data_IF_567959286873
#
_entry.id   IF_567959286873
#
_cell.length_a   1.000
_cell.length_b   1.000
_cell.length_c   1.000
_cell.angle_alpha   90.00
_cell.angle_beta   90.00
_cell.angle_gamma   90.00
#
_symmetry.space_group_name_H-M   'P 1'
#
loop_
_entity.id
_entity.type
_entity.pdbx_description
1 polymer ?
#
# COMPACT_ATOMS: atom_id res chain seq x y z
N UNK A 1 -37.23 -26.58 25.18
CA UNK A 1 -36.42 -26.01 25.31
C UNK A 1 -35.78 -26.37 23.57
N UNK A 2 -35.52 -25.14 22.59
CA UNK A 2 -35.56 -26.07 21.10
C UNK A 2 -34.33 -25.60 21.21
N UNK A 3 -33.51 -26.51 20.55
CA UNK A 3 -31.63 -26.00 19.82
C UNK A 3 -32.30 -25.67 18.19
N UNK A 4 -31.65 -25.01 18.25
CA UNK A 4 -31.73 -24.67 16.71
C UNK A 4 -30.08 -24.52 15.72
N UNK A 5 -29.81 -25.41 15.06
CA UNK A 5 -28.68 -25.85 14.56
C UNK A 5 -28.94 -24.99 13.16
N UNK A 6 -28.28 -23.69 12.72
CA UNK A 6 -28.30 -23.40 11.43
C UNK A 6 -26.81 -23.93 10.66
N UNK A 7 -27.05 -24.97 10.05
CA UNK A 7 -25.87 -24.72 8.94
C UNK A 7 -26.37 -23.97 8.10
N UNK A 8 -25.68 -23.03 7.79
CA UNK A 8 -25.55 -22.25 6.24
C UNK A 8 -24.01 -22.50 6.31
N UNK A 9 -23.76 -22.86 4.99
CA UNK A 9 -22.55 -23.45 4.67
C UNK A 9 -22.32 -21.70 3.68
N UNK A 10 -21.07 -21.72 4.24
CA UNK A 10 -20.72 -20.00 3.79
C UNK A 10 -19.99 -20.88 2.50
N UNK A 11 -20.11 -20.59 1.02
CA UNK A 11 -20.07 -20.15 0.31
C UNK A 11 -18.74 -18.74 0.44
N UNK A 12 -17.59 -19.29 0.43
CA UNK A 12 -16.65 -18.13 0.90
C UNK A 12 -16.23 -17.71 -0.60
N UNK A 13 -17.36 -16.77 -1.15
CA UNK A 13 -17.11 -15.65 -1.64
C UNK A 13 -15.74 -14.65 -1.10
N UNK A 14 -15.04 -15.40 -2.57
CA UNK A 14 -13.16 -14.84 -1.81
C UNK A 14 -12.99 -13.13 -1.76
N UNK A 15 -12.79 -13.33 -0.43
CA UNK A 15 -12.49 -12.14 -0.12
C UNK A 15 -12.16 -11.04 -0.67
N UNK A 16 -12.74 -9.85 -1.64
CA UNK A 16 -11.92 -8.76 -1.88
C UNK A 16 -10.99 -8.43 -1.11
N UNK A 17 -9.51 -8.64 -1.66
CA UNK A 17 -8.58 -7.82 -0.62
C UNK A 17 -8.84 -6.86 -0.25
N UNK A 18 -8.11 -5.91 0.47
CA UNK A 18 -8.38 -4.33 1.00
C UNK A 18 -6.75 -4.03 1.49
N UNK A 19 -6.34 -2.70 1.39
CA UNK A 19 -5.32 -2.37 1.41
C UNK A 19 -5.26 -1.27 2.84
N UNK A 20 -4.78 -1.79 4.00
CA UNK A 20 -4.59 -0.72 5.50
C UNK A 20 -3.65 0.14 4.97
N UNK A 21 -3.84 1.61 5.40
CA UNK A 21 -2.76 2.34 5.64
C UNK A 21 -3.06 3.02 7.21
N UNK A 22 -1.80 2.83 8.19
CA UNK A 22 -2.37 2.86 9.29
C UNK A 22 -0.40 3.13 10.02
N UNK A 23 -0.41 2.84 11.11
CA UNK A 23 0.72 3.64 12.34
C UNK A 23 0.54 4.95 12.23
N UNK A 24 1.74 5.36 12.55
CA UNK A 24 1.83 6.98 12.35
C UNK A 24 0.80 8.03 11.25
N UNK A 25 -0.30 8.05 10.85
CA UNK A 25 -1.20 8.86 10.12
C UNK A 25 -2.06 9.24 11.56
N UNK A 26 -2.54 10.84 10.49
CA UNK A 26 -3.55 11.03 11.16
C UNK A 26 -5.20 10.16 10.63
N UNK A 27 -5.31 10.02 9.53
CA UNK A 27 -6.10 9.53 8.90
C UNK A 27 -6.34 8.09 8.09
N UNK A 28 -5.83 6.85 9.13
CA UNK A 28 -5.76 5.72 9.02
C UNK A 28 -7.05 5.33 7.74
N UNK A 29 -7.14 4.37 7.06
CA UNK A 29 -8.03 3.95 5.89
C UNK A 29 -7.23 2.61 5.27
N UNK A 30 -8.99 1.86 5.19
CA UNK A 30 -9.04 0.92 4.36
C UNK A 30 -9.49 0.69 2.82
N UNK A 31 -8.84 0.54 1.88
CA UNK A 31 -9.15 0.77 0.52
C UNK A 31 -9.35 -0.71 0.08
N UNK A 32 -10.23 -0.25 -0.65
CA UNK A 32 -10.93 -1.36 -1.46
C UNK A 32 -10.35 -1.68 -2.94
N UNK A 33 -9.95 -2.54 -3.71
CA UNK A 33 -9.69 -2.54 -5.28
C UNK A 33 -10.68 -1.31 -5.89
N UNK A 34 -11.90 -1.39 -5.48
CA UNK A 34 -12.56 -1.47 -6.44
C UNK A 34 -12.49 1.14 -6.59
N UNK A 35 -12.21 0.82 -4.95
CA UNK A 35 -12.04 2.40 -4.71
C UNK A 35 -10.49 3.07 -4.99
N UNK A 36 -9.69 2.34 -5.08
CA UNK A 36 -8.05 2.68 -5.88
C UNK A 36 -8.22 2.57 -7.27
N UNK A 37 -9.08 1.74 -8.16
CA UNK A 37 -9.29 1.77 -9.49
C UNK A 37 -9.80 2.98 -10.34
N UNK A 38 -10.50 3.74 -9.39
CA UNK A 38 -11.15 4.77 -10.03
C UNK A 38 -9.87 6.14 -9.88
N UNK A 39 -8.67 5.46 -9.26
CA UNK A 39 -7.86 6.80 -9.17
C UNK A 39 -6.56 6.07 -9.92
N UNK A 40 -6.37 4.81 -9.90
CA UNK A 40 -5.53 4.19 -10.84
C UNK A 40 -5.17 4.69 -12.27
N UNK A 41 -3.98 4.61 -12.42
CA UNK A 41 -3.48 5.42 -13.92
C UNK A 41 -2.51 4.74 -14.28
N UNK A 42 -1.76 4.65 -15.66
CA UNK A 42 -0.81 3.71 -15.91
C UNK A 42 0.74 3.77 -15.44
N UNK A 43 1.34 2.93 -15.07
CA UNK A 43 2.72 2.82 -14.39
C UNK A 43 3.33 1.38 -15.79
N UNK A 44 4.31 2.34 -16.49
CA UNK A 44 5.36 1.67 -17.30
C UNK A 44 6.20 1.06 -16.39
N UNK A 45 6.62 -0.06 -17.01
CA UNK A 45 7.95 -0.58 -16.18
C UNK A 45 8.99 -1.52 -17.77
N UNK A 46 10.19 -1.76 -17.66
CA UNK A 46 10.26 -2.13 -18.94
C UNK A 46 9.62 -3.29 -19.46
N UNK A 47 9.15 -4.19 -18.51
CA UNK A 47 8.29 -5.65 -19.26
C UNK A 47 6.97 -5.52 -19.10
N UNK A 48 6.34 -4.45 -18.27
CA UNK A 48 5.01 -4.70 -18.09
C UNK A 48 4.69 -3.25 -17.89
N UNK A 49 2.89 -2.80 -18.27
CA UNK A 49 1.92 -1.37 -17.85
C UNK A 49 1.71 -1.90 -16.63
N UNK A 50 1.36 -1.60 -15.84
CA UNK A 50 0.72 -1.87 -14.47
C UNK A 50 -0.65 -0.57 -14.22
N UNK A 51 -1.62 -0.96 -13.38
CA UNK A 51 -2.53 0.62 -13.49
C UNK A 51 -2.79 0.60 -11.94
N UNK A 52 -1.67 1.36 -11.31
CA UNK A 52 -1.70 1.81 -9.90
C UNK A 52 -2.35 3.58 -9.62
N UNK A 53 -2.51 3.42 -8.06
CA UNK A 53 -2.04 4.76 -7.65
C UNK A 53 -0.53 4.94 -6.85
N UNK A 54 -0.15 5.88 -6.66
CA UNK A 54 1.39 6.81 -5.97
C UNK A 54 1.18 6.23 -4.71
N UNK A 55 1.71 5.28 -4.04
CA UNK A 55 1.91 5.11 -2.44
C UNK A 55 1.95 6.92 -1.54
N UNK A 56 2.61 8.09 -1.95
CA UNK A 56 2.53 9.01 -1.81
C UNK A 56 1.31 9.47 -1.79
N UNK A 57 0.57 9.70 -2.65
CA UNK A 57 -0.44 9.96 -2.58
C UNK A 57 -1.92 9.85 -1.72
N UNK A 58 -1.45 8.21 -1.44
CA UNK A 58 -2.34 7.60 -0.07
C UNK A 58 -2.10 8.24 1.07
N UNK A 59 -0.87 8.45 1.25
CA UNK A 59 0.29 8.60 2.38
C UNK A 59 -0.15 10.21 2.66
N UNK A 60 -0.19 10.80 1.87
CA UNK A 60 -0.84 12.16 1.80
C UNK A 60 -2.08 12.71 2.13
N UNK A 61 -3.57 11.95 1.56
CA UNK A 61 -4.16 11.84 2.15
C UNK A 61 -5.14 10.98 3.62
N UNK A 62 -3.70 10.23 3.82
CA UNK A 62 -3.38 9.79 5.48
C UNK A 62 -3.23 10.57 6.10
N UNK A 63 -2.45 11.89 5.83
CA UNK A 63 -1.81 13.10 6.47
C UNK A 63 -0.69 13.14 7.31
N UNK A 64 -0.07 12.55 6.52
CA UNK A 64 1.29 11.75 6.43
C UNK A 64 1.97 13.37 5.81
N UNK A 65 3.11 14.34 6.66
CA UNK A 65 3.90 15.39 6.17
C UNK A 65 4.50 14.35 4.93
N UNK A 66 4.77 15.91 4.06
CA UNK A 66 5.94 16.09 2.71
C UNK A 66 6.38 17.25 2.74
N UNK A 67 7.34 17.20 1.69
CA UNK A 67 7.95 18.53 1.42
C UNK A 67 8.81 19.76 2.39
N UNK A 68 8.43 20.37 2.62
CA UNK A 68 8.22 21.75 3.58
C UNK A 68 8.15 21.29 5.08
N UNK A 69 7.02 20.09 5.30
CA UNK A 69 6.28 19.84 6.42
C UNK A 69 7.14 18.50 6.89
N UNK A 70 7.96 17.73 5.85
CA UNK A 70 8.90 16.68 6.40
C UNK A 70 10.49 16.93 7.41
N UNK A 71 9.82 17.23 8.27
CA UNK A 71 11.20 18.02 9.13
C UNK A 71 10.97 16.88 10.79
N UNK A 72 12.24 17.37 11.49
CA UNK A 72 12.69 16.92 12.94
C UNK A 72 12.46 15.50 12.39
N UNK A 73 10.99 14.69 13.65
CA UNK A 73 11.02 13.17 14.03
C UNK A 73 10.70 12.60 12.47
N UNK A 74 9.72 13.13 12.16
CA UNK A 74 9.79 12.78 10.19
C UNK A 74 10.87 12.16 9.52
N UNK A 75 11.87 13.03 9.56
CA UNK A 75 13.16 12.47 8.92
C UNK A 75 13.53 11.34 9.23
N UNK A 76 13.16 10.56 10.84
CA UNK A 76 13.92 9.55 11.21
C UNK A 76 12.44 8.23 11.03
N UNK A 77 11.11 8.85 9.57
CA UNK A 77 10.07 7.91 9.51
C UNK A 77 10.48 6.94 8.70
N UNK A 78 9.61 6.03 8.83
CA UNK A 78 10.20 5.01 6.75
C UNK A 78 8.21 4.39 7.29
N UNK A 79 8.13 3.81 6.57
CA UNK A 79 7.11 3.12 5.72
C UNK A 79 7.19 1.60 5.68
N UNK A 80 6.90 1.09 6.10
CA UNK A 80 6.51 -0.58 6.35
C UNK A 80 5.21 -1.54 5.12
N UNK A 81 5.54 -1.70 4.76
CA UNK A 81 4.80 -2.23 3.65
C UNK A 81 4.68 -4.06 3.22
N UNK A 82 3.76 -4.80 3.69
CA UNK A 82 3.36 -6.21 4.01
C UNK A 82 2.27 -6.46 2.92
N UNK A 83 3.14 -7.88 2.03
CA UNK A 83 2.55 -9.04 2.13
C UNK A 83 1.53 -9.69 2.93
N UNK A 84 0.32 -10.42 2.40
CA UNK A 84 -0.42 -11.34 2.93
C UNK A 84 0.46 -12.55 3.91
N UNK A 85 1.40 -12.89 2.86
CA UNK A 85 2.16 -13.90 3.36
C UNK A 85 3.36 -13.48 4.31
N UNK A 86 3.08 -12.10 4.75
CA UNK A 86 4.54 -11.79 5.75
C UNK A 86 5.48 -11.35 5.55
N UNK A 87 5.43 -11.22 4.36
CA UNK A 87 6.86 -10.47 3.59
C UNK A 87 6.53 -9.24 3.71
N UNK A 88 8.19 -7.95 4.20
CA UNK A 88 8.04 -6.85 4.55
C UNK A 88 8.89 -6.12 3.87
N UNK A 89 8.76 -4.71 3.53
CA UNK A 89 9.48 -4.16 2.79
C UNK A 89 9.27 -2.87 3.33
N UNK A 90 10.91 -2.19 3.93
CA UNK A 90 10.64 -0.65 3.84
C UNK A 90 10.94 0.62 2.56
N UNK A 91 10.33 1.68 3.17
CA UNK A 91 10.94 2.99 2.36
C UNK A 91 11.00 3.85 3.57
N UNK A 92 12.02 4.39 3.28
CA UNK A 92 12.35 5.89 4.19
C UNK A 92 11.07 6.66 3.99
N UNK A 93 10.60 7.71 4.48
CA UNK A 93 9.48 8.62 4.21
C UNK A 93 10.26 9.54 3.54
N UNK A 94 11.68 10.06 3.69
CA UNK A 94 12.05 11.27 2.61
C UNK A 94 12.54 10.59 1.21
N UNK A 95 12.75 8.69 1.36
CA UNK A 95 12.92 8.33 -0.24
C UNK A 95 11.99 8.46 -1.32
N UNK A 96 10.66 8.72 -0.60
CA UNK A 96 9.18 9.32 -0.89
C UNK A 96 8.69 10.56 -1.30
N UNK A 97 10.00 10.96 -0.84
CA UNK A 97 9.06 12.73 -0.62
C UNK A 97 9.88 13.37 -2.11
N UNK A 98 9.84 14.46 -2.94
CA UNK A 98 9.57 14.45 -4.11
C UNK A 98 10.86 15.90 -3.77
N UNK A 99 11.27 16.70 -2.41
CA UNK A 99 12.25 16.83 -1.92
C UNK A 99 13.13 16.54 -1.87
N UNK A 100 13.27 15.16 -1.95
CA UNK A 100 14.62 14.41 -1.73
C UNK A 100 14.46 13.68 -2.57
N UNK A 101 14.26 11.99 -2.40
CA UNK A 101 13.99 11.46 -2.89
C UNK A 101 13.62 10.52 -4.18
N UNK A 102 12.57 11.29 -4.44
CA UNK A 102 11.40 11.41 -5.34
C UNK A 102 11.51 10.19 -6.28
N UNK A 103 11.79 8.83 -5.31
CA UNK A 103 11.33 7.35 -5.45
C UNK A 103 9.44 7.04 -5.69
N UNK A 104 9.26 7.01 -6.81
CA UNK A 104 7.85 6.47 -6.81
C UNK A 104 7.38 5.21 -7.07
N UNK A 105 7.16 5.02 -6.01
CA UNK A 105 6.21 3.48 -5.04
C UNK A 105 5.43 3.67 -5.52
N UNK A 106 4.53 2.57 -6.25
CA UNK A 106 3.22 2.28 -6.73
C UNK A 106 2.11 1.02 -5.89
N UNK A 107 1.49 1.68 -5.37
CA UNK A 107 0.47 0.44 -5.22
C UNK A 107 -0.74 0.75 -6.60
N UNK A 108 0.13 -0.57 -7.04
CA UNK A 108 -0.41 -1.22 -8.49
C UNK A 108 -1.69 -2.29 -7.63
N UNK A 109 -3.11 -2.51 -8.72
CA UNK A 109 -4.12 -3.36 -8.65
C UNK A 109 -3.35 -4.95 -9.05
N UNK A 110 -3.59 -5.89 -8.76
CA UNK A 110 -3.37 -7.15 -9.45
C UNK A 110 -3.96 -7.13 -10.71
N UNK A 111 -3.29 -7.83 -11.29
CA UNK A 111 -3.39 -8.26 -12.88
C UNK A 111 -4.86 -8.95 -13.12
N UNK A 112 -5.52 -9.88 -12.04
CA UNK A 112 -6.72 -10.25 -11.97
C UNK A 112 -7.88 -9.76 -11.18
N UNK A 113 -7.33 -8.89 -11.06
CA UNK A 113 -8.48 -7.47 -10.03
C UNK A 113 -8.51 -8.16 -8.35
N UNK A 114 -7.78 -9.02 -7.82
CA UNK A 114 -7.99 -9.44 -6.91
C UNK A 114 -6.81 -9.14 -5.28
N UNK A 115 -6.11 -7.94 -6.04
CA UNK A 115 -5.39 -7.71 -4.99
C UNK A 115 -4.54 -6.41 -5.09
N UNK A 116 -3.49 -6.47 -4.62
CA UNK A 116 -2.23 -5.15 -4.46
C UNK A 116 -1.26 -5.80 -4.73
N UNK A 117 0.04 -5.00 -5.40
CA UNK A 117 1.32 -5.33 -5.73
C UNK A 117 2.08 -3.82 -5.87
N UNK A 118 3.02 -4.51 -4.84
CA UNK A 118 4.07 -2.67 -5.11
C UNK A 118 4.85 -2.72 -6.58
N UNK A 119 4.60 -1.83 -7.24
CA UNK A 119 6.04 -1.71 -8.15
C UNK A 119 6.73 -0.21 -8.20
N UNK A 120 7.62 -0.76 -8.27
CA UNK A 120 8.62 0.29 -8.05
C UNK A 120 10.01 0.72 -9.25
N UNK A 121 9.15 1.23 -10.37
CA UNK A 121 10.45 1.44 -11.88
C UNK A 121 11.30 1.36 -11.67
N UNK A 122 11.80 2.20 -10.85
CA UNK A 122 13.32 2.77 -10.63
C UNK A 122 14.12 1.75 -10.20
N UNK A 123 14.01 0.32 -9.71
CA UNK A 123 14.64 -0.66 -9.42
C UNK A 123 14.82 -1.57 -10.14
N UNK A 124 16.24 -1.68 -10.41
CA UNK A 124 16.78 -2.93 -11.20
C UNK A 124 16.58 -4.31 -11.01
N UNK A 125 16.04 -4.61 -9.51
CA UNK A 125 15.86 -5.84 -8.67
C UNK A 125 14.15 -5.80 -8.22
N UNK A 126 13.91 -6.23 -8.58
CA UNK A 126 11.35 -6.38 -8.11
C UNK A 126 11.94 -6.84 -6.98
N UNK A 127 13.16 -6.95 -5.65
CA UNK A 127 12.94 -7.05 -4.49
C UNK A 127 12.13 -6.53 -3.56
N UNK A 128 11.86 -5.09 -4.06
CA UNK A 128 10.55 -4.58 -3.21
C UNK A 128 9.34 -4.26 -3.53
N UNK A 129 9.22 -5.49 -4.49
CA UNK A 129 7.47 -5.34 -5.41
C UNK A 129 6.87 -6.24 -4.38
N UNK A 130 6.61 -6.07 -3.61
CA UNK A 130 5.26 -6.99 -2.67
C UNK A 130 4.33 -7.31 -3.25
N UNK A 131 4.24 -8.74 -3.40
CA UNK A 131 2.91 -9.13 -3.53
C UNK A 131 1.33 -9.11 -2.98
N UNK A 132 0.54 -9.10 -3.44
CA UNK A 132 -0.66 -9.42 -2.09
C UNK A 132 -0.70 -8.54 -1.07
N UNK A 133 -0.02 -7.61 -1.14
CA UNK A 133 -0.36 -6.28 -0.17
C UNK A 133 -1.52 -5.54 0.43
N UNK A 134 -1.31 -6.17 1.95
CA UNK A 134 -2.38 -6.00 2.61
C UNK A 134 -2.40 -5.08 4.13
N UNK A 135 -0.85 -4.15 3.81
CA UNK A 135 -0.47 -3.02 4.72
C UNK A 135 0.63 -2.45 4.31
N UNK A 136 0.17 -1.15 4.53
CA UNK A 136 1.40 -0.01 4.58
C UNK A 136 1.33 0.79 6.09
N UNK A 137 2.14 0.68 6.54
CA UNK A 137 2.29 1.15 8.12
C UNK A 137 3.29 2.40 7.97
N UNK A 138 3.07 3.56 8.53
CA UNK A 138 4.19 4.63 8.87
C UNK A 138 4.75 4.13 10.29
N UNK A 139 6.02 3.94 10.38
CA UNK A 139 6.43 3.61 11.77
C UNK A 139 7.97 4.89 12.03
N UNK A 140 8.24 4.73 13.63
CA UNK A 140 9.28 5.80 13.58
C UNK A 140 10.57 5.08 14.33
N UNK A 141 11.90 5.43 13.40
CA UNK A 141 12.96 4.68 14.26
C UNK A 141 13.30 5.30 15.77
N UNK A 142 13.35 4.15 16.39
CA UNK A 142 13.24 4.79 17.93
C UNK A 142 15.08 4.12 18.18
#
# INVERSE_FOLDING_TARGET
MKRWIFWMALASLGRAQSLEIGGQVEKPHTYSVAELKEWARPVKTEQHTYSGVLLKDLLDKAGVPAQHDLKGKWMAAYVVAQGQDGYRVVFSLAELDPLFGDNEVWVALAEDGKGFRLVVPREKRNARWVRDVQSVRIELAR
#
